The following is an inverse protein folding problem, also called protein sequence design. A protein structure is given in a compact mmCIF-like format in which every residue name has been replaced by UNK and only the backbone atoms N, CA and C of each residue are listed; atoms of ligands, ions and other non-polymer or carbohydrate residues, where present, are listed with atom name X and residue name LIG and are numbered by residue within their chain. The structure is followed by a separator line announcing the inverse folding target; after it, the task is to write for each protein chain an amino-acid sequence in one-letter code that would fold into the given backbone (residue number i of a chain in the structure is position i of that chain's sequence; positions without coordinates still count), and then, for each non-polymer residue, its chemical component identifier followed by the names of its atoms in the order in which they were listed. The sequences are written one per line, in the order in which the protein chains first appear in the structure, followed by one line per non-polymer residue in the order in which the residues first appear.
data_IF_013699830386
#
_entry.id   IF_013699830386
#
_cell.length_a   1.000
_cell.length_b   1.000
_cell.length_c   1.000
_cell.angle_alpha   90.00
_cell.angle_beta   90.00
_cell.angle_gamma   90.00
#
_symmetry.space_group_name_H-M   'P 1'
#
loop_
_entity.id
_entity.type
_entity.pdbx_description
1 polymer ?
#
# COMPACT_ATOMS: atom_id res chain seq x y z
N UNK A 1 3.79 -9.21 -13.39
CA UNK A 1 2.58 -9.47 -11.95
C UNK A 1 2.01 -8.32 -12.99
N UNK A 2 0.57 -8.01 -13.20
CA UNK A 2 -0.54 -7.02 -13.45
C UNK A 2 -0.64 -6.35 -12.39
N UNK A 3 -0.55 -4.26 -12.50
CA UNK A 3 -0.23 -3.56 -11.36
C UNK A 3 -1.70 -3.56 -10.81
N UNK A 4 -2.50 -3.67 -11.58
CA UNK A 4 -3.87 -3.34 -11.62
C UNK A 4 -4.51 -4.29 -10.36
N UNK A 5 -4.07 -6.48 -10.39
CA UNK A 5 -4.22 -7.33 -9.79
C UNK A 5 -3.16 -7.35 -8.19
N UNK A 6 -2.07 -6.96 -8.81
CA UNK A 6 -1.47 -6.96 -6.88
C UNK A 6 -1.95 -5.79 -6.72
N UNK A 7 -2.30 -4.45 -7.00
CA UNK A 7 -2.36 -3.69 -6.16
C UNK A 7 -3.77 -4.22 -5.41
N UNK A 8 -4.69 -4.66 -6.22
CA UNK A 8 -6.01 -4.80 -5.54
C UNK A 8 -6.31 -5.95 -4.65
N UNK A 9 -4.78 -6.99 -4.99
CA UNK A 9 -4.77 -7.71 -4.09
C UNK A 9 -3.96 -7.56 -2.83
N UNK A 10 -3.17 -6.70 -2.81
CA UNK A 10 -2.56 -5.72 -1.74
C UNK A 10 -3.55 -5.08 -1.21
N UNK A 11 -4.25 -4.03 -1.39
CA UNK A 11 -5.11 -3.51 -0.58
C UNK A 11 -6.01 -4.25 0.04
N UNK A 12 -6.97 -5.24 -0.77
CA UNK A 12 -7.70 -6.52 -0.46
C UNK A 12 -7.18 -7.10 1.00
N UNK A 13 -5.90 -7.87 1.13
CA UNK A 13 -5.07 -8.45 2.50
C UNK A 13 -4.87 -7.35 3.01
N UNK A 14 -4.68 -6.31 2.58
CA UNK A 14 -5.01 -5.16 4.27
C UNK A 14 -6.10 -5.27 5.19
N UNK A 15 -6.87 -5.01 4.41
CA UNK A 15 -8.23 -4.72 4.93
C UNK A 15 -8.67 -6.17 5.47
N UNK A 16 -7.93 -7.43 4.96
CA UNK A 16 -8.75 -8.40 5.22
C UNK A 16 -8.11 -8.88 6.68
N UNK A 17 -6.71 -8.60 6.71
CA UNK A 17 -5.73 -8.97 8.21
C UNK A 17 -5.88 -7.80 9.06
N UNK A 18 -6.14 -6.77 8.45
CA UNK A 18 -5.86 -5.48 9.41
C UNK A 18 -7.55 -5.11 9.45
N UNK A 19 -8.22 -5.04 9.97
CA UNK A 19 -10.19 -4.77 9.50
C UNK A 19 -10.07 -3.70 9.56
N UNK A 20 -9.40 -2.74 10.91
CA UNK A 20 -9.66 -1.65 11.56
C UNK A 20 -9.34 -0.64 10.46
N UNK A 21 -8.53 -0.88 9.50
CA UNK A 21 -7.87 -0.41 8.29
C UNK A 21 -9.39 0.06 7.14
N UNK A 22 -10.48 -0.56 7.69
CA UNK A 22 -11.81 -0.77 6.54
C UNK A 22 -12.28 1.02 7.06
N UNK A 23 -12.37 1.40 8.22
CA UNK A 23 -12.84 2.42 8.22
C UNK A 23 -12.18 4.22 7.28
N UNK A 24 -11.01 4.22 6.91
CA UNK A 24 -10.95 4.74 6.09
C UNK A 24 -11.23 4.73 4.68
N UNK A 25 -12.50 3.78 4.33
CA UNK A 25 -13.11 3.50 2.90
C UNK A 25 -14.33 2.79 2.52
N UNK A 26 -15.28 3.83 3.65
CA UNK A 26 -16.72 3.51 3.76
C UNK A 26 -17.33 3.97 2.87
N UNK A 27 -16.70 4.89 1.83
CA UNK A 27 -17.36 4.57 0.72
C UNK A 27 -17.16 3.40 -0.19
N UNK A 28 -16.52 2.29 -0.34
CA UNK A 28 -16.11 1.28 -0.98
C UNK A 28 -17.36 0.40 -0.46
N UNK A 29 -18.46 0.97 0.00
CA UNK A 29 -19.76 -0.23 0.05
C UNK A 29 -18.82 -1.66 0.66
N UNK A 30 -19.86 -2.74 0.62
CA UNK A 30 -19.79 -3.98 1.18
C UNK A 30 -18.29 -4.18 1.62
N UNK A 31 -17.94 -4.26 3.15
CA UNK A 31 -16.53 -4.70 3.07
C UNK A 31 -16.66 -5.80 4.33
N UNK A 32 -17.61 -6.29 4.44
CA UNK A 32 -18.03 -7.32 5.19
C UNK A 32 -17.52 -9.19 5.73
N UNK A 33 -17.13 -9.27 4.10
CA UNK A 33 -16.27 -10.47 4.41
C UNK A 33 -15.14 -10.29 3.40
N UNK A 34 -13.83 -11.19 3.54
CA UNK A 34 -12.78 -11.44 3.01
C UNK A 34 -13.62 -11.37 1.26
N UNK A 35 -14.52 -12.27 1.42
CA UNK A 35 -14.83 -12.26 -0.08
C UNK A 35 -15.18 -10.97 -1.43
N UNK A 36 -16.33 -10.63 -0.18
CA UNK A 36 -16.47 -9.16 -0.06
C UNK A 36 -15.34 -7.83 -0.72
N UNK A 37 -14.48 -7.90 0.45
CA UNK A 37 -13.32 -7.32 0.31
C UNK A 37 -12.48 -7.23 -1.66
N UNK A 38 -12.09 -8.29 -1.66
CA UNK A 38 -11.55 -8.84 -2.21
C UNK A 38 -12.17 -9.10 -4.36
N UNK A 39 -13.70 -9.16 -4.33
CA UNK A 39 -14.08 -8.88 -5.31
C UNK A 39 -14.45 -7.43 -4.88
N UNK A 40 -14.31 -6.79 -4.72
CA UNK A 40 -14.82 -5.09 -4.40
C UNK A 40 -14.31 -4.39 -5.64
N UNK A 41 -14.80 -3.53 -6.64
CA UNK A 41 -14.22 -3.03 -8.03
C UNK A 41 -13.30 -1.51 -7.11
N UNK A 42 -14.13 -1.15 -6.45
CA UNK A 42 -13.67 -0.18 -5.54
C UNK A 42 -12.30 -0.30 -4.95
N UNK A 43 -12.38 -1.27 -4.14
CA UNK A 43 -11.06 -1.80 -3.89
C UNK A 43 -9.79 -1.82 -4.62
N UNK A 44 -10.09 -2.25 -5.28
CA UNK A 44 -9.36 -2.92 -7.10
C UNK A 44 -9.03 -1.59 -7.33
N UNK A 45 -9.78 -1.17 -8.01
CA UNK A 45 -9.45 0.26 -8.39
C UNK A 45 -8.64 1.23 -7.68
N UNK A 46 -8.58 1.48 -6.09
CA UNK A 46 -7.77 1.82 -5.10
C UNK A 46 -6.50 1.49 -5.24
N UNK A 47 -6.41 0.50 -4.83
CA UNK A 47 -5.22 -0.43 -4.87
C UNK A 47 -4.30 -0.51 -6.09
N UNK A 48 -4.55 -0.33 -7.33
CA UNK A 48 -3.89 0.36 -8.39
C UNK A 48 -3.71 1.11 -8.53
N UNK A 49 -4.37 2.49 -7.71
CA UNK A 49 -3.74 3.77 -7.38
C UNK A 49 -2.55 4.15 -6.87
N UNK A 50 -2.89 3.56 -5.71
CA UNK A 50 -1.63 2.91 -4.72
C UNK A 50 -0.55 2.35 -5.04
N UNK A 51 -0.59 1.63 -6.14
CA UNK A 51 0.75 0.48 -6.80
C UNK A 51 1.39 1.17 -7.41
N UNK A 52 0.48 2.10 -8.21
CA UNK A 52 0.78 3.29 -9.57
C UNK A 52 1.40 4.40 -8.57
N UNK A 53 1.77 4.85 -7.42
CA UNK A 53 2.05 5.74 -7.06
C UNK A 53 3.28 5.03 -6.18
N UNK A 54 3.11 4.16 -5.79
CA UNK A 54 4.77 3.15 -5.42
C UNK A 54 5.78 3.26 -6.51
N UNK A 55 5.04 2.84 -7.89
CA UNK A 55 5.84 3.25 -8.69
C UNK A 55 6.70 4.29 -9.43
N UNK A 56 5.69 5.44 -9.05
CA UNK A 56 6.57 6.84 -8.93
C UNK A 56 7.97 7.26 -7.78
N UNK A 57 7.77 6.53 -6.72
CA UNK A 57 9.01 6.20 -5.51
C UNK A 57 9.75 5.59 -6.29
N UNK A 58 9.57 4.52 -7.31
CA UNK A 58 10.93 3.56 -7.66
C UNK A 58 11.92 4.74 -8.62
N UNK A 59 11.05 5.79 -9.46
CA UNK A 59 11.89 6.73 -10.44
C UNK A 59 12.47 7.85 -9.46
N UNK A 60 11.95 8.20 -8.55
CA UNK A 60 12.18 9.32 -7.77
C UNK A 60 13.14 8.52 -5.88
N UNK A 61 13.47 7.57 -5.85
CA UNK A 61 14.17 7.38 -4.91
C UNK A 61 15.37 7.46 -4.14
N UNK A 62 15.76 8.80 -4.41
CA UNK A 62 16.79 9.89 -4.30
C UNK A 62 16.07 11.20 -3.33
N UNK A 63 14.96 11.18 -3.62
CA UNK A 63 13.48 12.34 -3.08
C UNK A 63 12.36 11.59 -2.45
N UNK A 64 12.15 10.49 -2.02
CA UNK A 64 11.11 10.05 -1.50
C UNK A 64 10.01 11.15 -1.16
N UNK A 65 10.62 11.96 -0.04
CA UNK A 65 10.31 13.06 0.90
C UNK A 65 9.33 13.73 -0.12
N UNK A 66 10.41 14.45 -0.36
CA UNK A 66 9.20 15.40 -1.84
C UNK A 66 8.38 14.71 -2.61
N UNK A 67 8.78 14.18 -3.50
CA UNK A 67 7.92 13.24 -4.38
C UNK A 67 6.53 12.95 -3.34
N UNK A 68 6.73 12.35 -2.11
CA UNK A 68 5.37 12.11 -1.75
C UNK A 68 4.51 13.11 -0.12
N UNK A 69 5.13 14.50 -0.48
CA UNK A 69 5.18 15.29 0.38
C UNK A 69 3.47 16.23 0.39
N UNK A 70 3.12 15.76 -0.27
CA UNK A 70 1.50 16.31 -1.04
C UNK A 70 0.46 15.24 -0.53
N UNK A 71 0.78 14.09 -0.46
CA UNK A 71 0.15 12.61 -0.19
C UNK A 71 0.37 12.66 1.47
N UNK A 72 1.45 12.67 1.89
CA UNK A 72 1.65 13.06 3.36
C UNK A 72 1.09 13.97 3.99
N UNK A 73 0.74 14.90 3.64
CA UNK A 73 -0.13 16.08 3.88
C UNK A 73 -1.93 15.55 3.76
N UNK A 74 -2.03 14.92 2.86
CA UNK A 74 -3.78 14.60 2.79
C UNK A 74 -4.05 13.22 3.45
N UNK A 75 -3.27 12.49 3.91
CA UNK A 75 -3.44 11.23 4.76
C UNK A 75 -3.12 11.63 6.44
N UNK A 76 -2.31 12.79 6.55
CA UNK A 76 -2.34 13.27 7.91
C UNK A 76 -3.68 14.33 8.12
N UNK A 77 -4.18 15.33 7.71
CA UNK A 77 -4.69 16.16 7.56
C UNK A 77 -5.81 16.25 7.33
N UNK A 78 -6.68 15.10 6.08
CA UNK A 78 -7.80 15.27 6.02
C UNK A 78 -8.45 13.49 6.36
N UNK A 79 -7.36 12.79 6.04
CA UNK A 79 -7.76 11.59 5.85
C UNK A 79 -7.69 10.76 7.61
N UNK A 80 -6.68 11.18 8.26
CA UNK A 80 -6.34 11.01 9.60
C UNK A 80 -5.72 9.51 9.71
N UNK A 81 -5.04 9.02 8.82
CA UNK A 81 -4.33 7.94 8.64
C UNK A 81 -3.36 7.66 9.76
N UNK A 82 -3.32 6.79 10.63
CA UNK A 82 -2.16 6.29 11.41
C UNK A 82 -0.88 5.83 10.85
N UNK A 83 0.35 6.82 10.83
CA UNK A 83 1.19 6.59 10.41
C UNK A 83 1.68 4.95 10.30
N UNK A 84 1.43 3.92 11.41
CA UNK A 84 1.82 2.52 11.17
C UNK A 84 0.86 2.22 10.07
N UNK A 85 -0.33 2.15 9.54
CA UNK A 85 -1.03 1.73 8.70
C UNK A 85 -0.20 1.53 7.43
N UNK A 86 1.12 2.80 6.86
CA UNK A 86 1.74 2.58 5.78
C UNK A 86 2.95 1.43 6.17
N UNK A 87 3.41 1.05 7.01
CA UNK A 87 4.44 -0.02 7.13
C UNK A 87 3.23 -1.36 7.05
N UNK A 88 2.35 -1.21 7.91
CA UNK A 88 1.30 -2.88 7.52
C UNK A 88 1.07 -3.20 6.10
N UNK A 89 0.74 -1.94 5.37
CA UNK A 89 0.46 -1.99 3.74
C UNK A 89 1.68 -2.05 2.68
N UNK A 90 2.67 -2.10 3.33
CA UNK A 90 4.40 -2.31 2.60
C UNK A 90 4.48 -3.21 3.11
N UNK A 91 4.35 -4.02 4.16
CA UNK A 91 4.44 -5.68 4.64
C UNK A 91 3.53 -6.56 3.93
N UNK A 92 2.43 -5.68 3.89
CA UNK A 92 1.62 -6.82 2.63
C UNK A 92 2.15 -6.95 1.52
N UNK A 93 2.10 -5.82 0.94
CA UNK A 93 2.66 -5.49 -0.92
C UNK A 93 4.06 -6.53 -0.79
N UNK A 94 5.27 -6.78 0.12
CA UNK A 94 6.15 -7.81 -0.04
C UNK A 94 5.50 -9.11 0.42
N UNK A 95 4.57 -9.43 1.02
CA UNK A 95 4.02 -10.86 0.74
C UNK A 95 3.32 -11.04 -0.35
N UNK A 96 2.98 -10.39 -1.17
CA UNK A 96 1.73 -10.14 -2.17
C UNK A 96 2.94 -10.35 -3.47
N UNK A 97 4.34 -10.03 -3.42
CA UNK A 97 5.06 -10.04 -4.53
C UNK A 97 5.49 -11.29 -4.00
N UNK A 98 6.20 -11.91 -3.42
CA UNK A 98 6.73 -13.10 -2.91
C UNK A 98 5.63 -13.73 -3.94
N UNK A 99 4.12 -13.74 -3.30
CA UNK A 99 3.77 -14.94 -3.56
C UNK A 99 3.54 -15.36 -5.30
N UNK A 100 3.50 -14.02 -5.73
CA UNK A 100 3.68 -13.67 -7.49
C UNK A 100 4.75 -14.52 -8.02
N UNK A 101 6.00 -13.69 -7.71
CA UNK A 101 7.33 -14.39 -8.04
C UNK A 101 7.75 -15.61 -7.47
N UNK A 102 7.71 -16.44 -6.61
CA UNK A 102 7.97 -17.28 -6.03
C UNK A 102 9.28 -17.55 -5.60
N UNK A 103 9.87 -18.60 -6.30
CA UNK A 103 11.39 -18.36 -6.82
C UNK A 103 12.53 -17.44 -6.90
N UNK A 104 11.70 -16.59 -7.59
CA UNK A 104 12.63 -15.29 -8.09
C UNK A 104 12.47 -14.49 -7.32
N UNK A 105 11.86 -14.19 -6.01
CA UNK A 105 11.88 -13.46 -5.14
C UNK A 105 12.57 -13.70 -4.33
N UNK A 106 13.75 -13.52 -4.55
CA UNK A 106 15.07 -14.08 -3.87
C UNK A 106 15.33 -13.17 -2.71
N UNK A 107 16.01 -13.85 -1.71
CA UNK A 107 16.67 -12.53 -0.26
C UNK A 107 16.68 -11.44 -0.52
N UNK A 108 17.45 -11.36 -1.60
CA UNK A 108 18.07 -10.16 -1.72
C UNK A 108 17.07 -9.17 -2.43
N UNK A 109 16.03 -9.82 -3.31
CA UNK A 109 14.87 -8.77 -4.14
C UNK A 109 14.25 -8.77 -2.47
N UNK A 110 13.89 -9.16 -1.76
CA UNK A 110 12.85 -9.28 -0.95
C UNK A 110 13.32 -7.78 0.18
N UNK A 111 14.92 -8.08 0.43
CA UNK A 111 15.48 -6.88 1.03
C UNK A 111 15.46 -5.82 0.60
N UNK A 112 15.46 -5.64 -0.87
CA UNK A 112 15.56 -3.83 -1.65
C UNK A 112 14.19 -4.24 -1.49
N UNK A 113 12.69 -4.63 -1.62
CA UNK A 113 11.44 -4.28 -1.52
C UNK A 113 11.38 -3.75 -0.18
N UNK A 114 11.48 -4.48 0.70
CA UNK A 114 11.53 -4.11 2.02
C UNK A 114 11.98 -2.57 2.72
N UNK A 115 13.10 -2.36 1.70
CA UNK A 115 14.04 -1.28 2.19
C UNK A 115 12.77 -0.03 1.29
N UNK A 116 12.32 -0.68 -0.16
CA UNK A 116 11.83 0.57 -0.78
C UNK A 116 10.33 0.58 0.28
N UNK A 117 10.00 -0.03 0.50
CA UNK A 117 8.25 0.14 1.23
C UNK A 117 8.51 0.70 2.86
N UNK A 118 10.39 0.65 3.50
CA UNK A 118 10.13 1.38 4.18
C UNK A 118 10.14 2.88 4.42
N UNK A 119 11.44 3.09 3.14
CA UNK A 119 11.48 3.97 2.68
C UNK A 119 10.26 5.44 2.68
N UNK A 120 9.31 3.97 1.76
CA UNK A 120 7.93 5.36 1.59
C UNK A 120 6.99 5.50 2.33
N UNK A 121 6.63 4.35 3.72
CA UNK A 121 6.51 4.68 4.68
C UNK A 121 6.75 5.67 5.65
N UNK A 122 8.48 5.29 5.79
CA UNK A 122 8.58 7.27 6.22
C UNK A 122 8.68 8.91 5.45
N UNK A 123 8.35 8.47 4.41
CA UNK A 123 7.78 10.05 3.52
C UNK A 123 6.77 10.36 3.91
N UNK A 124 5.96 9.34 3.64
CA UNK A 124 3.99 9.13 3.79
C UNK A 124 3.95 9.10 5.71
N UNK A 125 4.87 9.76 6.34
CA UNK A 125 4.92 9.55 7.60
C UNK A 125 5.46 11.20 7.87
N UNK A 126 6.13 11.52 7.27
CA UNK A 126 6.77 12.86 7.06
C UNK A 126 6.68 14.29 7.66
N UNK A 127 4.96 14.14 7.55
CA UNK A 127 4.27 15.36 8.05
C UNK A 127 2.83 15.61 8.97
N UNK A 128 3.48 14.05 9.48
CA UNK A 128 2.52 13.78 10.48
C UNK A 128 3.67 14.06 11.78
N UNK A 129 3.15 15.73 12.61
CA UNK A 129 3.48 16.47 13.65
C UNK A 129 3.04 16.13 15.06
#
# INVERSE_FOLDING_TARGET
VNVEDAGGETLGRLLVVYPWTQRFFDSFGNLSSASAIMGNPKVKAHGKKVLTSLGDAIKHLDDLKGTFAQLSELHCDKLHVDPENFKLLGNVLVTVLAIHFGKEFTPEVQASWQKMVTGVASALSSRYH
#
